data_IF_137671368741
#
_entry.id   IF_137671368741
#
_cell.length_a   1.000
_cell.length_b   1.000
_cell.length_c   1.000
_cell.angle_alpha   90.00
_cell.angle_beta   90.00
_cell.angle_gamma   90.00
#
_symmetry.space_group_name_H-M   'P 1'
#
loop_
_entity.id
_entity.type
_entity.pdbx_description
1 polymer ?
#
# COMPACT_ATOMS: atom_id res chain seq x y z
N UNK A 1 2.56 -20.66 -30.03
CA UNK A 1 2.73 -21.25 -29.02
C UNK A 1 3.79 -22.34 -28.59
N UNK A 2 4.29 -23.52 -29.75
CA UNK A 2 5.03 -24.63 -29.43
C UNK A 2 6.61 -24.14 -28.73
N UNK A 3 7.05 -23.68 -29.45
CA UNK A 3 7.95 -22.61 -29.54
C UNK A 3 8.47 -21.93 -28.44
N UNK A 4 7.32 -21.13 -27.65
CA UNK A 4 7.45 -20.40 -26.80
C UNK A 4 7.26 -21.03 -25.69
N UNK A 5 6.29 -22.21 -25.54
CA UNK A 5 6.14 -23.56 -24.66
C UNK A 5 7.60 -24.34 -24.25
N UNK A 6 8.21 -24.51 -25.50
CA UNK A 6 9.39 -25.44 -25.32
C UNK A 6 10.92 -24.06 -24.62
N UNK A 7 10.83 -23.04 -24.73
CA UNK A 7 11.34 -22.15 -24.33
C UNK A 7 11.14 -22.27 -22.66
N UNK A 8 10.27 -22.34 -22.38
CA UNK A 8 9.57 -22.25 -21.08
C UNK A 8 9.90 -23.65 -20.47
N UNK A 9 10.15 -24.50 -21.22
CA UNK A 9 10.03 -25.62 -20.43
C UNK A 9 11.74 -25.55 -20.09
N UNK A 10 12.35 -25.36 -21.01
CA UNK A 10 14.05 -25.09 -21.14
C UNK A 10 14.45 -24.37 -19.97
N UNK A 11 13.79 -23.31 -19.98
CA UNK A 11 13.78 -22.11 -18.47
C UNK A 11 13.70 -23.30 -17.23
N UNK A 12 12.75 -23.51 -17.01
CA UNK A 12 11.86 -24.59 -16.15
C UNK A 12 13.27 -25.98 -15.83
N UNK A 13 13.46 -26.35 -16.84
CA UNK A 13 14.56 -27.38 -16.78
C UNK A 13 15.82 -27.29 -15.80
N UNK A 14 16.12 -25.51 -16.53
CA UNK A 14 17.71 -25.34 -16.16
C UNK A 14 17.20 -24.71 -14.55
N UNK A 15 16.11 -23.59 -14.39
CA UNK A 15 16.09 -22.70 -13.21
C UNK A 15 15.51 -23.38 -12.49
N UNK A 16 14.34 -24.34 -12.42
CA UNK A 16 13.67 -24.92 -11.57
C UNK A 16 13.02 -26.17 -11.81
N UNK A 17 14.07 -27.24 -11.46
CA UNK A 17 14.33 -28.93 -12.02
C UNK A 17 12.79 -29.21 -11.23
N UNK A 18 12.99 -29.32 -9.67
CA UNK A 18 11.73 -29.33 -9.44
C UNK A 18 10.10 -29.47 -10.06
N UNK A 19 9.84 -28.25 -10.48
CA UNK A 19 8.44 -28.01 -10.91
C UNK A 19 8.39 -28.80 -12.43
N UNK A 20 9.51 -28.58 -13.23
CA UNK A 20 9.52 -29.70 -14.17
C UNK A 20 9.16 -30.78 -14.16
N UNK A 21 9.48 -31.65 -13.16
CA UNK A 21 8.99 -32.99 -12.34
C UNK A 21 7.72 -33.23 -11.80
N UNK A 22 6.76 -31.98 -11.14
CA UNK A 22 5.79 -31.93 -11.15
C UNK A 22 4.90 -32.23 -12.01
N UNK A 23 5.39 -31.53 -13.06
CA UNK A 23 4.21 -31.78 -14.72
C UNK A 23 3.72 -32.63 -15.04
N UNK A 24 2.62 -32.90 -15.43
CA UNK A 24 1.67 -34.12 -15.98
C UNK A 24 2.14 -34.52 -17.15
N UNK A 25 1.98 -35.28 -18.10
CA UNK A 25 1.94 -35.66 -19.51
C UNK A 25 0.75 -35.06 -20.22
N UNK A 26 1.27 -34.50 -21.37
CA UNK A 26 0.24 -33.29 -22.05
C UNK A 26 -0.77 -34.81 -22.70
N UNK A 27 -2.22 -33.99 -22.72
CA UNK A 27 -3.23 -34.91 -22.77
C UNK A 27 -3.26 -35.26 -24.66
N UNK A 28 -4.14 -35.85 -25.00
CA UNK A 28 -4.64 -36.38 -26.51
C UNK A 28 -5.74 -35.67 -27.39
N UNK A 29 -5.98 -35.22 -28.47
CA UNK A 29 -7.32 -34.66 -29.24
C UNK A 29 -8.48 -35.00 -28.77
N UNK A 30 -8.09 -37.13 -28.06
CA UNK A 30 -9.61 -37.24 -27.92
C UNK A 30 -10.16 -36.26 -26.23
N UNK A 31 -9.14 -36.56 -25.29
CA UNK A 31 -9.28 -35.64 -24.34
C UNK A 31 -9.82 -34.33 -24.17
N UNK A 32 -9.23 -33.75 -25.10
CA UNK A 32 -9.80 -32.57 -25.19
C UNK A 32 -11.23 -32.25 -25.87
N UNK A 33 -11.18 -33.08 -26.72
CA UNK A 33 -12.89 -32.78 -27.39
C UNK A 33 -13.75 -33.56 -26.13
N UNK A 34 -13.78 -34.26 -25.45
CA UNK A 34 -14.01 -34.67 -24.25
C UNK A 34 -14.63 -33.60 -23.07
N UNK A 35 -13.57 -32.60 -23.02
CA UNK A 35 -13.25 -31.44 -22.28
C UNK A 35 -14.63 -30.24 -22.53
N UNK A 36 -14.55 -30.37 -24.19
CA UNK A 36 -14.65 -29.01 -24.94
C UNK A 36 -16.09 -29.72 -24.56
N UNK A 37 -16.70 -30.95 -25.10
CA UNK A 37 -18.02 -31.17 -24.77
C UNK A 37 -18.73 -31.08 -23.49
N UNK A 38 -17.61 -31.41 -22.54
CA UNK A 38 -18.63 -31.93 -21.17
C UNK A 38 -18.65 -30.19 -20.40
N UNK A 39 -17.59 -29.07 -20.80
CA UNK A 39 -17.62 -28.18 -20.54
C UNK A 39 -18.52 -26.78 -21.52
N UNK A 40 -19.05 -27.60 -22.37
CA UNK A 40 -19.43 -26.61 -23.80
C UNK A 40 -18.86 -25.55 -24.35
N UNK A 41 -17.46 -25.87 -24.44
CA UNK A 41 -16.46 -24.40 -25.10
C UNK A 41 -15.83 -24.90 -25.79
N UNK A 42 -15.41 -24.48 -26.74
CA UNK A 42 -14.45 -24.36 -27.76
C UNK A 42 -13.17 -23.57 -27.25
N UNK A 43 -11.93 -24.44 -27.19
CA UNK A 43 -10.32 -24.13 -26.48
C UNK A 43 -9.67 -23.55 -27.74
N UNK A 44 -9.31 -22.62 -27.49
CA UNK A 44 -8.24 -22.10 -28.56
C UNK A 44 -7.16 -22.84 -28.87
N UNK A 45 -7.07 -22.48 -29.73
CA UNK A 45 -5.21 -23.61 -30.50
C UNK A 45 -4.22 -23.52 -29.46
N UNK A 46 -3.92 -22.06 -29.02
CA UNK A 46 -2.89 -22.08 -27.67
C UNK A 46 -2.64 -22.51 -26.97
N UNK A 47 -4.60 -22.54 -26.27
CA UNK A 47 -4.51 -23.37 -24.79
C UNK A 47 -4.78 -25.12 -24.78
N UNK A 48 -5.22 -25.81 -26.57
CA UNK A 48 -5.07 -26.93 -26.71
C UNK A 48 -3.66 -27.27 -26.87
N UNK A 49 -2.30 -26.09 -27.22
CA UNK A 49 -1.11 -26.60 -27.58
C UNK A 49 -0.45 -26.71 -26.01
N UNK A 50 -1.06 -26.01 -25.40
CA UNK A 50 -0.63 -26.22 -23.95
C UNK A 50 -0.11 -27.11 -23.31
N UNK A 51 -1.95 -27.72 -23.50
CA UNK A 51 -2.42 -29.13 -22.02
C UNK A 51 -2.09 -30.20 -23.37
N UNK A 52 -1.79 -30.43 -24.89
CA UNK A 52 -0.91 -31.30 -25.19
C UNK A 52 0.81 -31.17 -24.67
N UNK A 53 1.21 -30.19 -24.00
CA UNK A 53 2.97 -30.02 -24.03
C UNK A 53 3.31 -30.80 -22.94
N UNK A 54 1.56 -30.16 -21.74
CA UNK A 54 1.70 -30.60 -20.37
C UNK A 54 0.28 -30.76 -20.08
N UNK A 55 -0.32 -31.11 -18.87
CA UNK A 55 -1.71 -31.50 -18.19
C UNK A 55 -1.61 -30.98 -17.10
N UNK A 56 -1.23 -29.43 -16.83
CA UNK A 56 -1.07 -28.97 -15.51
C UNK A 56 -0.15 -30.06 -15.32
N UNK A 57 -0.50 -29.85 -13.31
CA UNK A 57 0.92 -30.57 -12.43
C UNK A 57 -0.34 -31.55 -11.79
N UNK A 58 0.68 -32.00 -11.13
CA UNK A 58 1.02 -33.01 -9.81
C UNK A 58 -0.04 -32.16 -8.66
N UNK A 59 -1.30 -32.49 -8.18
CA UNK A 59 -1.59 -30.94 -7.37
C UNK A 59 -1.24 -31.31 -6.33
N UNK A 60 -1.46 -30.60 -4.56
CA UNK A 60 -0.82 -30.29 -3.18
C UNK A 60 -1.12 -31.81 -2.61
N UNK A 61 -2.33 -32.42 -2.73
CA UNK A 61 -2.19 -33.82 -2.71
C UNK A 61 -1.14 -34.86 -2.85
N UNK A 62 -0.58 -34.20 -3.95
CA UNK A 62 0.40 -35.56 -4.93
C UNK A 62 1.40 -35.21 -4.54
N UNK A 63 2.00 -33.22 -4.73
CA UNK A 63 2.86 -32.70 -5.01
C UNK A 63 3.20 -31.52 -3.67
N UNK A 64 4.34 -31.47 -3.09
CA UNK A 64 4.67 -30.16 -2.28
C UNK A 64 5.15 -28.92 -3.15
N UNK A 65 5.39 -29.12 -4.75
CA UNK A 65 5.96 -28.58 -5.61
C UNK A 65 4.71 -27.56 -6.27
N UNK A 66 4.38 -26.18 -5.90
CA UNK A 66 3.96 -25.13 -6.69
C UNK A 66 4.69 -24.67 -7.77
N UNK A 67 3.41 -24.02 -8.48
CA UNK A 67 4.43 -23.37 -9.74
C UNK A 67 5.33 -21.94 -9.71
N UNK A 68 4.11 -20.97 -8.84
CA UNK A 68 4.04 -19.91 -8.55
C UNK A 68 3.45 -19.05 -7.07
N UNK A 69 4.33 -18.94 -6.69
CA UNK A 69 3.72 -18.39 -5.16
C UNK A 69 3.15 -19.98 -4.89
N UNK A 70 1.83 -19.96 -4.52
CA UNK A 70 0.85 -20.64 -4.31
C UNK A 70 0.13 -21.38 -4.97
N UNK A 71 0.36 -20.64 -6.22
CA UNK A 71 -0.59 -21.41 -7.26
C UNK A 71 -0.17 -22.81 -7.79
N UNK A 72 -1.23 -23.47 -8.57
CA UNK A 72 -1.09 -24.70 -9.20
C UNK A 72 -1.42 -25.02 -10.56
N UNK A 73 -0.70 -25.36 -11.62
CA UNK A 73 -1.61 -25.76 -13.07
C UNK A 73 -2.19 -26.45 -13.14
N UNK A 74 -3.39 -26.18 -13.02
CA UNK A 74 -4.84 -26.80 -13.24
C UNK A 74 -4.74 -28.00 -14.47
N UNK A 75 -4.62 -29.22 -14.23
CA UNK A 75 -4.93 -30.71 -15.06
C UNK A 75 -6.42 -30.45 -15.44
N UNK A 76 -6.53 -30.48 -16.87
CA UNK A 76 -7.86 -30.34 -17.56
C UNK A 76 -9.11 -30.79 -16.94
N UNK A 77 -8.89 -32.39 -16.67
CA UNK A 77 -9.88 -32.90 -16.29
C UNK A 77 -10.37 -32.43 -14.54
N UNK A 78 -9.68 -31.56 -13.73
CA UNK A 78 -9.35 -30.57 -12.40
C UNK A 78 -10.60 -29.78 -13.02
N UNK A 79 -10.30 -29.07 -13.73
CA UNK A 79 -10.93 -27.60 -13.96
C UNK A 79 -12.22 -27.21 -13.63
N UNK A 80 -12.74 -28.20 -14.50
CA UNK A 80 -14.67 -28.39 -13.41
C UNK A 80 -14.86 -28.57 -12.40
N UNK A 81 -13.80 -29.13 -11.39
CA UNK A 81 -13.86 -29.29 -9.93
C UNK A 81 -13.68 -27.87 -9.10
N UNK A 82 -12.20 -26.98 -9.56
CA UNK A 82 -11.59 -25.85 -9.61
C UNK A 82 -12.91 -24.54 -9.90
N UNK A 83 -13.82 -25.27 -10.94
CA UNK A 83 -14.84 -23.79 -10.68
C UNK A 83 -15.81 -24.10 -9.57
N UNK A 84 -16.12 -25.24 -9.27
CA UNK A 84 -17.10 -25.62 -8.70
C UNK A 84 -16.66 -25.53 -6.97
N UNK A 85 -15.23 -24.96 -6.90
CA UNK A 85 -15.05 -25.01 -5.78
C UNK A 85 -15.12 -23.65 -5.62
N UNK A 86 -14.70 -22.80 -6.41
CA UNK A 86 -15.00 -21.30 -6.80
C UNK A 86 -16.26 -20.60 -6.20
N UNK A 87 -17.10 -21.34 -7.35
CA UNK A 87 -18.63 -20.86 -7.40
C UNK A 87 -19.31 -21.15 -5.78
N UNK A 88 -18.73 -22.42 -4.73
CA UNK A 88 -18.87 -22.84 -3.35
C UNK A 88 -18.43 -21.42 -3.00
N UNK A 89 -17.43 -20.82 -2.80
CA UNK A 89 -17.03 -19.92 -2.14
C UNK A 89 -17.59 -18.80 -1.94
N UNK A 90 -17.95 -19.03 -3.08
CA UNK A 90 -19.24 -17.52 -3.91
C UNK A 90 -20.38 -17.75 -3.12
N UNK A 91 -21.31 -19.01 -2.88
CA UNK A 91 -22.10 -19.60 -2.59
C UNK A 91 -22.61 -19.36 -0.81
N UNK A 92 -21.18 -19.48 -0.20
CA UNK A 92 -21.15 -19.21 0.86
C UNK A 92 -20.72 -18.61 1.91
N UNK A 93 -20.32 -17.44 1.51
CA UNK A 93 -19.32 -16.43 2.18
C UNK A 93 -19.82 -15.03 1.29
N UNK A 94 -20.70 -14.81 -0.07
CA UNK A 94 -20.48 -13.46 -0.33
C UNK A 94 -21.98 -13.38 -0.18
N UNK A 95 -22.37 -12.80 -0.36
CA UNK A 95 -24.31 -12.35 -0.55
C UNK A 95 -24.56 -11.76 -1.68
N UNK A 96 -25.61 -11.90 -2.60
CA UNK A 96 -25.97 -11.72 -3.69
C UNK A 96 -24.84 -11.39 -4.58
N UNK A 97 -23.95 -12.35 -4.83
CA UNK A 97 -22.60 -12.47 -5.14
C UNK A 97 -22.97 -11.99 -7.37
N UNK A 98 -24.14 -13.22 -7.56
CA UNK A 98 -24.78 -12.94 -8.85
C UNK A 98 -24.99 -11.69 -9.12
N UNK A 99 -24.88 -10.54 -8.47
CA UNK A 99 -25.41 -9.15 -8.75
C UNK A 99 -24.72 -7.83 -8.66
N UNK A 100 -23.85 -8.79 -8.29
CA UNK A 100 -21.96 -7.79 -7.43
C UNK A 100 -21.15 -7.37 -8.76
N UNK A 101 -21.04 -6.10 -9.00
CA UNK A 101 -20.12 -5.36 -10.15
C UNK A 101 -18.97 -4.39 -9.30
N UNK A 102 -17.78 -4.98 -10.22
CA UNK A 102 -16.94 -4.03 -9.01
C UNK A 102 -17.21 -1.86 -9.82
N UNK A 103 -16.45 -1.77 -8.87
CA UNK A 103 -16.56 -0.22 -9.75
C UNK A 103 -16.10 -0.03 -10.92
N UNK A 104 -16.89 0.99 -11.89
CA UNK A 104 -16.34 1.05 -13.16
C UNK A 104 -15.52 2.31 -12.59
N UNK A 105 -14.89 2.76 -11.95
CA UNK A 105 -13.55 3.88 -12.19
C UNK A 105 -12.70 2.88 -11.63
N UNK A 106 -12.68 2.22 -10.80
CA UNK A 106 -11.44 0.86 -10.23
C UNK A 106 -11.92 0.20 -11.86
N UNK A 107 -12.52 -0.74 -12.29
CA UNK A 107 -12.24 -1.21 -13.68
C UNK A 107 -11.50 -0.58 -14.49
N UNK A 108 -12.15 0.99 -14.98
CA UNK A 108 -11.52 1.76 -15.75
C UNK A 108 -9.64 1.87 -15.52
N UNK A 109 -9.35 2.23 -14.19
CA UNK A 109 -7.85 2.24 -13.62
C UNK A 109 -7.05 0.90 -14.06
N UNK A 110 -7.56 -0.26 -13.43
CA UNK A 110 -6.85 -1.32 -14.14
C UNK A 110 -7.34 -1.93 -15.33
N UNK A 111 -7.61 -1.29 -16.34
CA UNK A 111 -6.87 -1.42 -17.86
C UNK A 111 -8.52 -2.13 -18.27
N UNK A 112 -9.15 -3.15 -17.44
CA UNK A 112 -10.09 -4.56 -17.79
C UNK A 112 -11.38 -3.78 -18.07
N UNK A 113 -11.99 -2.44 -17.92
CA UNK A 113 -12.89 -2.19 -18.17
C UNK A 113 -13.69 -2.21 -19.34
N UNK A 114 -14.43 -2.84 -19.84
CA UNK A 114 -15.43 -3.58 -21.10
C UNK A 114 -14.49 -4.39 -21.63
N UNK A 115 -13.32 -5.02 -21.28
CA UNK A 115 -12.52 -6.59 -22.13
C UNK A 115 -12.85 -7.21 -21.35
N UNK A 116 -13.30 -7.44 -19.94
CA UNK A 116 -13.92 -8.35 -19.07
C UNK A 116 -14.81 -8.13 -18.55
N UNK A 117 -15.98 -9.46 -18.40
CA UNK A 117 -17.61 -8.90 -18.02
C UNK A 117 -17.45 -8.83 -16.29
N UNK A 118 -17.48 -7.64 -16.06
CA UNK A 118 -17.85 -7.11 -14.71
C UNK A 118 -18.68 -7.63 -13.53
N UNK A 119 -18.19 -9.23 -13.19
CA UNK A 119 -18.91 -10.41 -12.60
C UNK A 119 -17.91 -11.08 -11.40
N UNK A 120 -18.21 -11.92 -10.71
CA UNK A 120 -17.26 -12.39 -9.94
C UNK A 120 -17.18 -13.82 -10.41
N UNK A 121 -17.80 -14.84 -11.74
CA UNK A 121 -17.39 -15.91 -12.09
C UNK A 121 -18.30 -16.34 -13.39
N UNK A 122 -17.83 -16.45 -14.17
CA UNK A 122 -18.40 -17.13 -15.56
C UNK A 122 -17.92 -18.75 -15.62
N UNK A 123 -18.43 -19.52 -16.24
CA UNK A 123 -18.34 -20.69 -16.55
C UNK A 123 -17.56 -20.82 -17.68
N UNK A 124 -17.51 -19.75 -18.80
CA UNK A 124 -16.14 -19.68 -19.85
C UNK A 124 -15.18 -19.59 -19.07
N UNK A 125 -14.59 -19.04 -18.02
CA UNK A 125 -13.20 -18.06 -17.12
C UNK A 125 -12.91 -19.99 -17.18
N UNK A 126 -11.83 -20.36 -17.92
CA UNK A 126 -11.01 -21.34 -17.97
C UNK A 126 -9.72 -21.86 -17.01
N UNK A 127 -9.83 -21.48 -15.53
CA UNK A 127 -8.56 -21.68 -14.79
C UNK A 127 -7.75 -22.22 -15.17
N UNK A 128 -6.44 -22.32 -15.35
CA UNK A 128 -5.74 -22.78 -15.62
C UNK A 128 -4.15 -22.98 -14.62
N UNK A 129 -4.17 -21.66 -13.59
CA UNK A 129 -3.53 -21.72 -12.69
C UNK A 129 -4.63 -21.46 -11.20
N UNK A 130 -4.54 -22.16 -10.10
CA UNK A 130 -5.22 -21.68 -9.05
C UNK A 130 -4.46 -21.71 -7.94
N UNK A 131 -4.68 -21.55 -6.50
CA UNK A 131 -4.79 -21.79 -5.40
C UNK A 131 -6.01 -21.78 -4.64
N UNK A 132 -6.29 -20.89 -3.29
CA UNK A 132 -6.99 -21.38 -2.39
C UNK A 132 -7.69 -19.70 -2.58
N UNK A 133 -6.81 -18.76 -3.38
CA UNK A 133 -7.96 -17.42 -3.28
C UNK A 133 -7.45 -16.82 -4.74
N UNK A 134 -6.32 -17.18 -5.35
CA UNK A 134 -6.45 -16.68 -6.82
C UNK A 134 -6.63 -17.46 -7.89
N UNK A 135 -7.21 -17.29 -8.65
CA UNK A 135 -7.65 -18.00 -10.49
C UNK A 135 -6.88 -16.94 -11.38
N UNK A 136 -6.11 -17.72 -12.22
CA UNK A 136 -5.69 -16.90 -13.16
C UNK A 136 -6.12 -17.86 -14.33
N UNK A 137 -6.90 -17.36 -15.19
CA UNK A 137 -8.22 -17.79 -15.95
C UNK A 137 -7.82 -17.20 -17.75
N UNK A 138 -8.64 -18.52 -18.57
CA UNK A 138 -8.08 -17.93 -19.99
C UNK A 138 -10.05 -17.74 -20.21
N UNK A 139 -9.95 -16.51 -20.45
CA UNK A 139 -11.58 -15.55 -20.83
C UNK A 139 -11.82 -16.17 -22.46
N UNK A 140 -12.96 -16.71 -22.37
CA UNK A 140 -13.61 -17.48 -23.41
C UNK A 140 -14.86 -17.00 -23.64
N UNK A 141 -15.30 -15.74 -22.70
CA UNK A 141 -16.28 -14.69 -22.77
C UNK A 141 -16.22 -13.19 -22.68
N UNK A 142 -15.24 -13.16 -23.33
CA UNK A 142 -14.65 -11.43 -23.12
C UNK A 142 -15.91 -10.51 -22.84
N UNK A 143 -15.71 -9.11 -22.83
CA UNK A 143 -16.45 -7.99 -23.01
C UNK A 143 -16.57 -7.28 -24.29
N UNK A 144 -17.27 -6.16 -24.41
CA UNK A 144 -17.18 -5.69 -25.72
C UNK A 144 -15.56 -5.41 -26.28
N UNK A 145 -14.95 -4.73 -25.48
CA UNK A 145 -13.27 -4.45 -26.22
C UNK A 145 -12.53 -6.13 -25.96
N UNK A 146 -12.70 -6.86 -25.14
CA UNK A 146 -11.64 -7.77 -24.90
C UNK A 146 -11.52 -8.73 -25.76
N UNK A 147 -10.76 -9.59 -25.71
CA UNK A 147 -10.32 -10.58 -26.67
C UNK A 147 -10.39 -12.15 -26.56
N UNK A 148 -11.36 -12.91 -27.06
CA UNK A 148 -11.59 -14.47 -26.62
C UNK A 148 -10.00 -15.18 -26.67
N UNK A 149 -9.53 -16.08 -25.25
CA UNK A 149 -8.08 -16.41 -25.05
C UNK A 149 -7.68 -15.37 -24.49
N UNK A 150 -7.69 -14.38 -23.90
CA UNK A 150 -6.89 -13.43 -23.22
C UNK A 150 -7.12 -14.21 -21.80
N UNK A 151 -5.47 -13.99 -20.96
CA UNK A 151 -5.22 -14.25 -19.46
C UNK A 151 -5.45 -12.99 -18.82
N UNK A 152 -6.33 -13.43 -17.98
CA UNK A 152 -6.79 -12.33 -16.52
C UNK A 152 -6.33 -13.05 -15.60
N UNK A 153 -6.61 -12.91 -14.00
CA UNK A 153 -5.77 -12.72 -12.43
C UNK A 153 -6.94 -12.40 -11.83
N UNK A 154 -7.41 -13.61 -10.66
CA UNK A 154 -8.41 -12.64 -10.44
C UNK A 154 -8.49 -13.70 -8.59
N UNK A 155 -8.34 -12.58 -7.76
CA UNK A 155 -8.39 -12.69 -6.42
C UNK A 155 -9.23 -12.31 -5.59
N UNK A 156 -9.97 -13.31 -5.23
CA UNK A 156 -11.61 -13.46 -4.42
C UNK A 156 -10.97 -13.14 -3.00
N UNK A 157 -11.15 -12.22 -2.65
CA UNK A 157 -11.47 -11.48 -1.04
C UNK A 157 -12.88 -12.00 -0.60
N UNK A 158 -13.23 -12.84 0.45
CA UNK A 158 -14.84 -13.40 0.96
C UNK A 158 -14.66 -12.65 2.27
N UNK A 159 -14.19 -11.70 2.82
CA UNK A 159 -14.48 -11.17 3.69
C UNK A 159 -14.63 -9.78 3.58
N UNK A 160 -13.90 -9.31 2.82
CA UNK A 160 -14.68 -8.13 1.81
C UNK A 160 -14.73 -8.32 0.26
N UNK A 161 -16.07 -8.60 -0.38
CA UNK A 161 -15.81 -8.58 -1.73
C UNK A 161 -15.29 -7.76 -2.52
N UNK A 162 -15.66 -6.26 -2.01
CA UNK A 162 -15.28 -5.07 -2.54
C UNK A 162 -14.03 -4.92 -2.68
N UNK A 163 -12.60 -5.43 -2.08
CA UNK A 163 -11.47 -6.14 -1.80
C UNK A 163 -11.04 -7.05 -2.98
N UNK A 164 -12.13 -7.97 -3.47
CA UNK A 164 -11.48 -8.51 -4.49
C UNK A 164 -10.28 -8.00 -6.02
N UNK A 165 -9.67 -8.42 -6.18
CA UNK A 165 -8.74 -7.89 -7.22
C UNK A 165 -8.93 -8.51 -8.57
N UNK A 166 -8.92 -7.83 -10.13
CA UNK A 166 -8.82 -8.78 -11.42
C UNK A 166 -8.10 -7.44 -11.93
N UNK A 167 -7.47 -8.87 -12.23
CA UNK A 167 -6.47 -7.69 -13.44
C UNK A 167 -6.40 -8.66 -14.67
N UNK A 168 -6.17 -7.89 -16.28
CA UNK A 168 -5.90 -8.05 -17.21
C UNK A 168 -4.31 -8.21 -18.01
N UNK A 169 -3.96 -9.60 -17.40
CA UNK A 169 -2.20 -10.23 -17.19
C UNK A 169 -1.93 -9.88 -18.66
N UNK A 170 -2.40 -10.23 -20.09
CA UNK A 170 -2.11 -10.71 -21.46
C UNK A 170 -3.60 -10.54 -22.12
N UNK A 171 -3.63 -9.99 -23.57
CA UNK A 171 -4.32 -10.25 -24.39
C UNK A 171 -4.24 -11.71 -25.15
N UNK A 172 -3.45 -12.48 -24.61
CA UNK A 172 -3.14 -13.57 -25.14
C UNK A 172 -2.28 -15.22 -24.23
N UNK A 173 -2.42 -15.93 -24.08
CA UNK A 173 -1.71 -17.04 -23.00
C UNK A 173 -0.18 -17.31 -23.73
N UNK A 174 0.31 -16.78 -25.08
CA UNK A 174 1.07 -17.33 -25.91
C UNK A 174 2.33 -16.35 -25.24
N UNK A 175 1.40 -14.56 -25.03
CA UNK A 175 1.96 -13.42 -24.84
C UNK A 175 2.81 -13.51 -23.64
N UNK A 176 1.63 -14.30 -22.42
CA UNK A 176 1.83 -14.72 -20.99
C UNK A 176 2.75 -15.72 -21.02
N UNK A 177 3.40 -16.61 -21.94
CA UNK A 177 4.19 -17.27 -21.79
C UNK A 177 5.65 -16.58 -21.80
N UNK A 178 5.73 -15.57 -22.67
CA UNK A 178 6.74 -14.94 -23.03
C UNK A 178 7.33 -14.04 -21.93
N UNK A 179 6.05 -13.29 -21.15
CA UNK A 179 6.16 -12.20 -19.99
C UNK A 179 7.01 -12.99 -19.04
N UNK A 180 6.66 -14.55 -18.98
CA UNK A 180 7.14 -14.81 -18.07
C UNK A 180 8.53 -15.55 -18.13
N UNK A 181 9.08 -15.78 -19.49
CA UNK A 181 10.29 -16.14 -19.95
C UNK A 181 11.19 -14.97 -19.95
N UNK A 182 10.41 -14.07 -20.04
CA UNK A 182 11.29 -12.46 -19.64
C UNK A 182 11.78 -12.42 -18.28
N UNK A 183 10.71 -12.38 -17.49
CA UNK A 183 10.95 -12.60 -16.24
C UNK A 183 12.54 -13.26 -15.52
N UNK A 184 12.02 -14.53 -15.88
CA UNK A 184 13.56 -15.07 -15.64
C UNK A 184 14.63 -15.12 -15.94
N UNK A 185 14.40 -14.32 -17.68
CA UNK A 185 15.84 -13.77 -18.19
C UNK A 185 16.48 -12.62 -17.66
N UNK A 186 15.71 -11.46 -16.78
CA UNK A 186 16.20 -10.55 -15.93
C UNK A 186 16.31 -10.74 -14.33
N UNK A 187 15.88 -11.83 -13.97
CA UNK A 187 16.03 -12.72 -12.27
C UNK A 187 14.89 -11.60 -11.67
N UNK A 188 14.12 -11.69 -12.23
CA UNK A 188 12.56 -10.96 -11.53
C UNK A 188 11.93 -11.99 -11.14
N UNK A 189 11.83 -13.77 -11.80
CA UNK A 189 11.58 -14.92 -11.34
C UNK A 189 12.83 -15.65 -11.05
N UNK A 190 12.50 -15.91 -10.13
CA UNK A 190 13.25 -17.03 -9.19
C UNK A 190 12.57 -18.48 -8.56
N UNK A 191 13.55 -20.06 -8.85
CA UNK A 191 13.39 -20.64 -7.80
C UNK A 191 13.86 -21.11 -6.44
N UNK A 192 12.68 -20.53 -5.84
CA UNK A 192 12.65 -21.09 -4.09
C UNK A 192 12.77 -22.30 -2.99
N UNK A 193 13.74 -22.81 -3.39
CA UNK A 193 14.11 -23.87 -2.97
C UNK A 193 13.65 -24.82 -1.14
N UNK A 194 13.74 -23.65 -0.48
CA UNK A 194 13.38 -23.96 0.99
C UNK A 194 11.95 -24.14 0.74
N UNK A 195 10.62 -23.13 -0.09
CA UNK A 195 9.56 -23.31 -0.18
C UNK A 195 8.37 -24.21 -1.32
N UNK A 196 10.08 -24.53 -2.30
CA UNK A 196 9.53 -25.31 -3.51
C UNK A 196 8.98 -24.45 -5.17
N UNK A 197 8.73 -23.20 -4.29
CA UNK A 197 7.67 -22.44 -5.56
C UNK A 197 8.54 -21.63 -6.24
N UNK A 198 8.21 -20.99 -7.66
CA UNK A 198 8.63 -19.94 -7.92
C UNK A 198 7.97 -19.01 -7.28
N UNK A 199 9.14 -17.81 -7.44
CA UNK A 199 8.52 -16.45 -6.74
C UNK A 199 8.70 -15.10 -7.54
N UNK A 200 8.40 -14.43 -7.60
CA UNK A 200 8.50 -13.26 -7.76
C UNK A 200 9.93 -12.45 -7.12
N UNK A 201 11.21 -11.92 -7.17
CA UNK A 201 12.19 -11.04 -6.54
C UNK A 201 11.37 -9.91 -6.21
N UNK A 202 10.84 -10.02 -4.73
CA UNK A 202 10.76 -8.92 -4.23
C UNK A 202 12.51 -8.67 -3.80
N UNK A 203 12.71 -7.52 -4.26
CA UNK A 203 13.79 -6.93 -3.73
C UNK A 203 14.82 -8.20 -2.76
N UNK A 204 15.63 -8.69 -2.68
CA UNK A 204 16.24 -9.58 -2.39
C UNK A 204 16.27 -9.74 -0.62
N UNK A 205 15.96 -11.15 -0.20
CA UNK A 205 16.14 -10.95 1.48
C UNK A 205 17.18 -9.95 2.33
N UNK A 206 18.23 -9.87 2.09
CA UNK A 206 18.91 -8.16 2.67
C UNK A 206 18.37 -7.05 1.68
N UNK A 207 18.01 -7.01 0.96
CA UNK A 207 17.00 -5.92 0.65
C UNK A 207 15.57 -5.88 1.44
N UNK A 208 14.68 -7.33 1.14
CA UNK A 208 13.27 -6.69 2.48
C UNK A 208 13.82 -6.41 3.90
N UNK A 209 15.05 -6.99 4.91
CA UNK A 209 15.32 -6.42 5.81
C UNK A 209 15.80 -4.79 5.73
N UNK A 210 16.50 -4.45 4.36
CA UNK A 210 16.98 -2.91 4.66
C UNK A 210 15.69 -2.28 4.09
N UNK A 211 14.11 -3.13 3.45
CA UNK A 211 13.40 -2.45 3.00
C UNK A 211 11.79 -2.23 4.11
N UNK A 212 12.23 -2.87 5.37
CA UNK A 212 11.51 -2.78 6.57
C UNK A 212 11.80 -1.81 7.36
N UNK A 213 13.03 -1.58 7.08
CA UNK A 213 13.65 -0.42 8.21
C UNK A 213 14.01 0.53 7.34
N UNK A 214 14.45 2.12 7.77
CA UNK A 214 14.50 3.50 7.52
C UNK A 214 16.15 3.48 6.86
N UNK A 215 16.40 4.10 5.80
CA UNK A 215 17.00 4.64 5.49
C UNK A 215 18.57 4.64 6.27
N UNK A 216 19.82 4.67 6.13
CA UNK A 216 20.97 5.69 6.89
C UNK A 216 20.99 6.83 6.81
N UNK A 217 21.36 7.33 7.94
CA UNK A 217 21.67 8.70 7.72
C UNK A 217 22.79 8.96 7.04
N UNK A 218 22.68 10.30 6.28
CA UNK A 218 23.92 10.63 5.58
C UNK A 218 24.89 11.38 6.20
N UNK A 219 24.31 11.82 7.43
CA UNK A 219 25.31 12.31 8.39
C UNK A 219 24.14 12.21 9.93
N UNK A 220 25.23 12.61 11.05
CA UNK A 220 25.22 13.26 11.78
C UNK A 220 25.66 14.60 12.31
N UNK A 221 24.63 15.40 12.05
CA UNK A 221 24.44 17.26 12.82
C UNK A 221 25.62 17.18 14.25
N UNK A 222 26.56 18.26 14.35
CA UNK A 222 26.95 19.03 15.28
C UNK A 222 26.43 18.20 16.91
N UNK A 223 25.01 18.65 16.90
CA UNK A 223 23.94 18.28 17.82
C UNK A 223 23.12 17.32 17.97
N UNK A 224 23.87 16.07 17.18
CA UNK A 224 23.47 14.34 16.86
C UNK A 224 22.11 14.51 16.37
N UNK A 225 21.74 15.40 15.86
CA UNK A 225 20.69 14.67 14.78
C UNK A 225 21.02 13.94 14.03
N UNK A 226 20.35 12.71 13.32
CA UNK A 226 20.57 12.30 11.96
C UNK A 226 20.17 12.83 11.30
N UNK A 227 20.49 12.93 9.51
CA UNK A 227 20.31 13.94 8.62
C UNK A 227 19.94 13.44 7.32
N UNK A 228 18.88 13.30 6.80
CA UNK A 228 18.52 12.72 5.88
C UNK A 228 18.03 13.48 4.90
N UNK A 229 18.83 12.91 3.02
CA UNK A 229 18.14 13.83 1.83
C UNK A 229 17.59 12.03 0.74
N UNK A 230 16.03 12.92 0.82
CA UNK A 230 15.40 12.64 0.04
C UNK A 230 15.04 12.99 -1.31
N UNK A 231 14.95 11.80 -2.39
CA UNK A 231 14.59 12.42 -3.89
C UNK A 231 14.20 11.26 -4.74
N UNK A 232 13.76 11.67 -5.99
CA UNK A 232 12.86 10.60 -6.82
C UNK A 232 13.29 8.98 -6.71
N UNK A 233 14.31 9.13 -6.42
CA UNK A 233 15.09 7.70 -6.20
C UNK A 233 14.98 7.35 -5.28
N UNK A 234 14.17 8.17 -4.16
CA UNK A 234 14.29 7.00 -2.67
C UNK A 234 12.81 6.74 -2.74
N UNK A 235 11.60 7.38 -3.49
CA UNK A 235 10.36 7.19 -3.35
C UNK A 235 9.67 6.48 -3.89
N UNK A 236 8.80 5.12 -3.23
CA UNK A 236 7.98 3.80 -3.35
C UNK A 236 7.32 4.50 -4.88
N UNK A 237 7.10 3.02 -5.64
CA UNK A 237 5.99 3.26 -6.85
C UNK A 237 4.67 3.66 -6.07
N UNK A 238 4.23 4.29 -6.99
CA UNK A 238 2.85 4.62 -6.53
C UNK A 238 1.82 3.14 -6.22
N UNK A 239 1.30 2.74 -5.24
CA UNK A 239 0.39 2.21 -4.72
C UNK A 239 -0.69 3.04 -4.15
N UNK A 240 -1.84 2.31 -4.66
CA UNK A 240 -3.17 2.64 -3.33
C UNK A 240 -3.48 1.58 -2.54
N UNK A 241 -3.53 2.38 -1.57
CA UNK A 241 -3.64 1.91 -0.10
C UNK A 241 -4.65 0.85 -0.15
N UNK A 242 -4.64 -0.39 0.36
CA UNK A 242 -5.53 -1.79 0.39
C UNK A 242 -6.16 -2.06 2.01
N UNK A 243 -6.10 -1.05 2.56
CA UNK A 243 -6.62 -0.78 3.70
C UNK A 243 -6.76 0.69 3.82
N UNK A 244 -7.91 1.10 5.05
CA UNK A 244 -8.21 2.45 4.87
C UNK A 244 -9.08 2.61 6.45
N UNK A 245 -8.79 4.06 7.16
CA UNK A 245 -9.34 4.41 8.02
C UNK A 245 -9.05 3.21 9.57
N UNK A 246 -8.45 2.49 9.41
CA UNK A 246 -8.64 1.23 10.33
C UNK A 246 -8.56 1.45 11.81
N UNK A 247 -7.93 2.90 11.96
CA UNK A 247 -7.93 3.47 13.79
C UNK A 247 -8.81 4.93 13.70
N UNK A 248 -9.20 4.92 12.70
CA UNK A 248 -10.32 6.18 12.43
C UNK A 248 -10.75 6.51 13.72
N UNK A 249 -11.94 5.76 14.05
CA UNK A 249 -12.46 5.84 15.18
C UNK A 249 -12.58 5.62 16.30
N UNK A 250 -11.10 4.54 16.91
CA UNK A 250 -10.05 4.88 18.19
C UNK A 250 -9.76 5.93 18.47
N UNK A 251 -8.94 7.02 16.97
CA UNK A 251 -8.71 8.14 17.32
C UNK A 251 -9.91 9.09 17.44
N UNK A 252 -10.18 9.32 16.84
CA UNK A 252 -11.65 10.35 16.99
C UNK A 252 -12.12 10.30 18.09
N UNK A 253 -12.44 8.72 18.95
CA UNK A 253 -12.58 8.93 20.41
C UNK A 253 -11.98 9.29 21.50
N UNK A 254 -10.50 9.36 21.26
CA UNK A 254 -8.92 9.67 21.70
C UNK A 254 -8.96 10.85 21.87
N UNK A 255 -9.52 11.95 20.68
CA UNK A 255 -9.38 13.27 20.86
C UNK A 255 -10.73 13.97 21.13
N UNK A 256 -12.02 13.58 21.12
CA UNK A 256 -13.02 13.67 21.68
C UNK A 256 -13.03 13.53 23.27
N UNK A 257 -12.43 12.97 23.99
CA UNK A 257 -12.21 12.15 25.23
C UNK A 257 -11.21 13.53 25.94
N UNK A 258 -10.09 13.86 25.28
CA UNK A 258 -8.98 14.79 25.58
C UNK A 258 -8.97 16.22 25.32
N UNK A 259 -9.33 16.28 24.11
CA UNK A 259 -9.25 17.96 23.06
C UNK A 259 -10.88 18.17 23.07
N UNK A 260 -11.57 17.20 22.09
CA UNK A 260 -12.84 17.92 22.17
C UNK A 260 -13.53 16.98 20.86
N UNK A 261 -14.83 17.63 20.25
CA UNK A 261 -15.46 16.44 18.92
C UNK A 261 -14.78 17.29 17.81
N UNK A 262 -14.74 16.03 16.65
CA UNK A 262 -14.66 16.75 15.62
C UNK A 262 -15.91 17.28 14.97
N UNK A 263 -15.65 18.42 14.39
CA UNK A 263 -16.85 19.20 13.87
C UNK A 263 -16.94 18.82 12.15
N UNK A 264 -16.26 18.59 11.12
CA UNK A 264 -15.86 18.25 10.31
C UNK A 264 -14.37 17.82 9.40
N UNK A 265 -14.73 16.73 8.47
CA UNK A 265 -13.32 16.19 7.95
C UNK A 265 -13.18 16.43 6.68
N UNK A 266 -11.73 17.30 6.27
CA UNK A 266 -11.43 17.02 4.88
C UNK A 266 -11.00 16.36 4.29
N UNK A 267 -11.78 15.20 3.40
CA UNK A 267 -11.24 14.80 2.89
C UNK A 267 -10.20 14.46 1.85
N UNK A 268 -9.42 13.13 1.59
CA UNK A 268 -8.55 12.95 0.69
C UNK A 268 -9.22 12.52 -0.52
N UNK A 269 -8.95 13.18 -2.21
CA UNK A 269 -9.50 12.63 -3.07
C UNK A 269 -8.99 11.82 -3.93
N UNK A 270 -7.65 11.83 -3.62
CA UNK A 270 -6.56 10.56 -4.06
C UNK A 270 -5.83 10.07 -3.10
N UNK A 271 -5.55 8.94 -2.78
CA UNK A 271 -4.76 8.60 -2.04
C UNK A 271 -3.69 7.56 -2.29
N UNK A 272 -2.77 8.00 -2.57
CA UNK A 272 -1.82 7.46 -2.92
C UNK A 272 -0.54 6.71 -1.56
N UNK A 273 -0.16 5.71 -1.51
CA UNK A 273 0.14 5.13 -0.38
C UNK A 273 -0.27 4.75 0.33
N UNK A 274 -1.53 5.69 1.05
CA UNK A 274 -2.11 5.94 2.51
C UNK A 274 -3.18 6.73 2.32
N UNK A 275 -4.02 6.78 3.15
CA UNK A 275 -5.70 7.32 2.83
C UNK A 275 -5.04 8.48 4.22
N UNK A 276 -5.11 9.70 3.95
CA UNK A 276 -5.21 11.02 4.35
C UNK A 276 -6.24 11.67 5.20
N UNK A 277 -6.87 11.73 6.08
CA UNK A 277 -8.06 12.39 6.53
C UNK A 277 -7.72 13.39 7.09
N UNK A 278 -8.22 14.91 7.68
CA UNK A 278 -7.92 16.38 8.38
C UNK A 278 -8.88 16.22 9.12
N UNK A 279 -9.32 16.08 9.94
CA UNK A 279 -10.79 16.07 10.96
C UNK A 279 -10.25 17.85 11.94
N UNK A 280 -11.33 18.28 12.04
CA UNK A 280 -11.15 19.55 12.61
C UNK A 280 -12.02 19.68 14.07
N UNK A 281 -11.47 20.47 14.97
CA UNK A 281 -12.02 20.56 16.02
C UNK A 281 -11.95 21.76 16.45
N UNK A 282 -13.39 22.77 16.40
CA UNK A 282 -13.70 23.94 16.33
C UNK A 282 -13.14 24.83 17.88
N UNK A 283 -12.65 26.02 18.02
CA UNK A 283 -12.21 26.83 19.33
C UNK A 283 -13.72 26.56 19.90
N UNK A 284 -13.42 26.81 21.16
CA UNK A 284 -14.82 27.34 22.29
C UNK A 284 -13.81 28.14 23.42
N UNK A 285 -14.89 28.79 24.10
CA UNK A 285 -14.52 29.96 25.30
C UNK A 285 -12.94 29.56 25.68
N UNK A 286 -12.93 27.99 26.58
CA UNK A 286 -12.02 27.76 27.32
C UNK A 286 -10.80 27.58 26.11
N UNK A 287 -11.05 26.69 25.21
CA UNK A 287 -9.82 25.95 23.99
C UNK A 287 -9.92 27.19 22.70
N UNK A 288 -9.30 28.53 23.00
CA UNK A 288 -9.69 29.82 21.80
C UNK A 288 -8.52 29.20 20.88
N UNK A 289 -8.31 28.28 20.34
CA UNK A 289 -7.89 27.75 18.92
C UNK A 289 -8.23 26.79 17.97
N UNK A 290 -8.28 26.49 17.14
CA UNK A 290 -8.62 25.25 16.32
C UNK A 290 -7.93 24.11 16.33
N UNK A 291 -7.99 22.85 16.30
CA UNK A 291 -7.36 21.59 16.19
C UNK A 291 -7.37 21.12 14.64
N UNK A 292 -6.53 21.04 14.28
CA UNK A 292 -6.18 19.78 12.99
C UNK A 292 -5.64 18.55 13.45
N UNK A 293 -6.18 17.47 12.78
CA UNK A 293 -5.74 16.22 13.53
C UNK A 293 -5.61 15.37 12.27
N UNK A 294 -4.41 14.16 11.62
CA UNK A 294 -4.80 13.59 10.40
C UNK A 294 -5.61 12.01 11.13
N UNK A 295 -6.03 11.24 10.81
CA UNK A 295 -6.46 9.75 10.49
C UNK A 295 -6.09 9.27 9.27
N UNK A 296 -5.03 7.62 9.18
CA UNK A 296 -4.78 7.46 8.08
C UNK A 296 -3.36 6.98 7.99
N UNK A 297 -2.63 7.88 8.47
CA UNK A 297 -1.03 7.70 8.26
C UNK A 297 -0.71 6.68 9.27
N UNK A 298 -1.51 6.24 10.31
CA UNK A 298 -1.32 5.35 11.56
C UNK A 298 -1.91 4.15 10.98
N UNK A 299 -2.18 3.42 9.50
CA UNK A 299 -3.15 2.62 8.71
C UNK A 299 -1.87 1.41 8.49
N UNK A 300 -1.12 2.18 8.09
CA UNK A 300 0.53 1.11 8.28
C UNK A 300 1.62 1.90 9.29
N UNK A 301 2.02 0.83 9.65
CA UNK A 301 3.38 0.91 10.17
C UNK A 301 4.26 1.78 9.52
N UNK A 302 4.77 3.08 10.44
CA UNK A 302 6.35 3.22 9.26
C UNK A 302 7.36 2.18 9.75
N UNK A 303 8.73 2.97 8.88
CA UNK A 303 10.07 2.17 8.60
C UNK A 303 10.98 2.85 9.67
N UNK A 304 11.05 1.89 10.68
CA UNK A 304 11.99 2.32 11.73
C UNK A 304 13.17 2.16 11.33
N UNK A 305 14.71 2.81 12.46
CA UNK A 305 15.55 2.27 12.05
C UNK A 305 15.83 0.81 12.93
N UNK A 306 16.67 -0.21 12.54
CA UNK A 306 17.02 -1.22 12.78
C UNK A 306 17.82 -1.92 13.80
N UNK A 307 18.33 -0.81 14.55
CA UNK A 307 18.47 -0.39 15.71
C UNK A 307 17.81 0.10 16.96
N UNK A 308 16.57 0.32 16.42
CA UNK A 308 15.72 0.77 17.46
C UNK A 308 14.87 0.34 18.60
N UNK A 309 15.03 0.60 19.97
CA UNK A 309 14.75 -0.18 21.31
C UNK A 309 13.14 0.14 21.06
N UNK A 310 12.72 -0.91 21.25
CA UNK A 310 10.88 -0.88 21.28
C UNK A 310 10.18 -0.62 19.86
N UNK A 311 10.32 -0.64 18.80
CA UNK A 311 9.94 -0.31 17.33
C UNK A 311 8.41 -0.62 17.66
N UNK A 312 7.98 -1.33 18.45
CA UNK A 312 6.32 -1.67 18.65
C UNK A 312 5.91 0.47 18.87
N UNK A 313 6.43 0.31 19.99
CA UNK A 313 6.20 1.57 20.62
C UNK A 313 6.26 3.13 19.76
N UNK A 314 6.70 2.78 18.71
CA UNK A 314 7.46 4.29 17.55
C UNK A 314 6.69 4.10 16.42
N UNK A 315 6.02 2.71 16.36
CA UNK A 315 5.99 2.21 14.27
C UNK A 315 4.50 2.96 14.06
N UNK A 316 3.92 3.58 14.76
CA UNK A 316 2.76 4.29 14.38
C UNK A 316 2.09 5.95 15.08
N UNK A 317 2.23 6.52 14.47
CA UNK A 317 1.77 8.12 14.32
C UNK A 317 0.36 8.94 13.81
N UNK A 318 0.15 9.86 14.50
CA UNK A 318 -0.63 11.09 13.51
C UNK A 318 -0.22 12.22 13.90
N UNK A 319 -0.74 12.99 13.00
CA UNK A 319 -0.24 14.28 13.47
C UNK A 319 -0.86 15.28 13.60
N UNK A 320 -0.81 16.53 14.30
CA UNK A 320 -1.79 17.54 14.63
C UNK A 320 -1.58 18.97 14.89
N UNK A 321 -2.29 19.83 14.55
CA UNK A 321 -1.67 21.17 15.11
C UNK A 321 -2.58 21.90 15.40
N UNK A 322 -1.92 22.85 16.30
CA UNK A 322 -2.92 23.77 17.04
C UNK A 322 -3.08 25.42 16.24
N UNK A 323 -4.29 25.83 15.83
CA UNK A 323 -4.26 27.34 14.86
C UNK A 323 -5.07 28.14 15.82
N UNK A 324 -4.49 29.72 15.62
CA UNK A 324 -5.38 30.86 16.30
C UNK A 324 -6.78 30.38 15.64
N UNK A 325 -7.83 31.39 16.98
CA UNK A 325 -8.79 30.91 16.14
C UNK A 325 -9.60 31.81 15.22
N UNK A 326 -8.41 32.48 14.85
CA UNK A 326 -9.09 33.81 13.61
C UNK A 326 -8.71 33.07 12.53
N UNK A 327 -7.70 31.83 12.46
CA UNK A 327 -6.95 30.97 10.88
C UNK A 327 -8.78 30.71 10.68
N UNK A 328 -8.90 31.54 9.39
CA UNK A 328 -9.64 30.54 8.18
C UNK A 328 -9.94 29.41 8.00
N UNK A 329 -10.60 28.33 8.34
CA UNK A 329 -10.92 27.22 8.34
C UNK A 329 -12.28 27.06 7.48
N UNK A 330 -12.22 27.06 6.28
CA UNK A 330 -13.44 26.80 5.54
C UNK A 330 -13.10 26.74 4.01
N UNK A 331 -13.38 25.66 3.13
CA UNK A 331 -13.24 25.14 2.06
C UNK A 331 -13.30 26.07 0.82
N UNK A 332 -13.93 27.26 0.94
CA UNK A 332 -14.07 28.40 -0.03
C UNK A 332 -13.56 29.21 0.37
N UNK A 333 -12.68 29.23 1.21
CA UNK A 333 -11.83 30.45 1.93
C UNK A 333 -10.27 29.95 1.97
N UNK A 334 -9.86 28.95 1.27
CA UNK A 334 -8.56 28.66 1.52
C UNK A 334 -8.00 29.11 0.21
N UNK A 335 -6.36 29.66 0.30
CA UNK A 335 -5.60 30.15 -0.33
C UNK A 335 -4.61 29.51 0.11
N UNK A 336 -2.91 29.65 -0.68
CA UNK A 336 -1.86 29.22 -0.04
C UNK A 336 -1.73 29.58 1.37
N UNK A 337 -1.76 30.89 1.86
CA UNK A 337 -0.99 31.40 3.49
C UNK A 337 -1.87 30.98 4.14
N UNK A 338 -3.52 30.32 4.27
CA UNK A 338 -3.65 29.90 5.29
C UNK A 338 -4.16 28.67 4.77
N UNK A 339 -3.78 27.45 3.90
CA UNK A 339 -4.00 25.97 3.19
C UNK A 339 -2.61 25.52 3.65
N UNK A 340 -1.18 25.69 3.88
CA UNK A 340 -0.24 25.49 4.34
C UNK A 340 -0.20 24.04 5.82
N UNK A 341 -0.76 24.43 6.61
CA UNK A 341 -1.46 23.33 7.55
C UNK A 341 -1.58 22.28 7.23
N UNK A 342 -3.01 21.95 6.94
CA UNK A 342 -3.47 21.03 5.85
C UNK A 342 -2.24 20.16 4.76
N UNK A 343 -1.76 21.14 4.38
CA UNK A 343 -1.05 20.49 3.37
C UNK A 343 0.34 19.69 3.97
N UNK A 344 0.86 20.61 4.89
CA UNK A 344 1.94 20.05 5.39
C UNK A 344 1.42 18.67 6.65
N UNK A 345 0.59 18.83 7.19
CA UNK A 345 -0.10 17.52 7.77
C UNK A 345 -0.25 16.27 6.31
N UNK A 346 -0.69 16.29 5.58
CA UNK A 346 -1.18 15.42 4.51
C UNK A 346 0.55 15.04 3.91
N UNK A 347 1.23 16.21 3.53
CA UNK A 347 2.89 15.73 3.18
C UNK A 347 3.14 14.88 4.14
N UNK A 348 3.18 15.27 5.80
CA UNK A 348 4.24 14.75 6.34
C UNK A 348 3.28 13.02 6.77
N UNK A 349 2.35 13.38 6.95
CA UNK A 349 1.69 11.96 6.63
C UNK A 349 2.32 10.93 5.87
N UNK A 350 2.12 11.11 4.68
CA UNK A 350 2.19 10.34 3.97
C UNK A 350 3.95 10.13 3.56
N UNK A 351 4.74 11.19 4.25
CA UNK A 351 6.23 10.91 3.97
C UNK A 351 6.88 9.42 4.39
N UNK A 352 6.32 8.98 5.25
CA UNK A 352 6.95 7.61 6.03
C UNK A 352 7.06 6.68 4.94
N UNK A 353 5.44 6.74 4.11
CA UNK A 353 4.77 5.83 3.09
C UNK A 353 5.72 5.49 1.84
N UNK A 354 5.73 7.01 1.53
CA UNK A 354 6.40 7.28 0.00
C UNK A 354 7.57 7.18 0.44
N UNK A 355 8.77 7.36 1.11
CA UNK A 355 10.06 6.96 1.64
C UNK A 355 10.39 6.26 2.08
N UNK A 356 9.77 5.49 2.75
CA UNK A 356 10.44 4.15 3.58
C UNK A 356 10.96 5.05 5.08
N UNK A 357 10.52 5.55 5.23
CA UNK A 357 11.18 6.38 6.45
C UNK A 357 9.90 6.69 7.77
N UNK A 358 10.63 6.98 8.60
CA UNK A 358 9.36 7.38 9.96
C UNK A 358 9.64 8.88 10.51
N UNK A 359 8.36 9.28 11.34
CA UNK A 359 8.02 10.57 11.77
C UNK A 359 7.97 10.10 13.64
N UNK A 360 9.18 10.66 13.96
CA UNK A 360 9.39 10.71 15.76
C UNK A 360 9.25 12.81 16.33
N UNK A 361 9.24 12.28 17.71
CA UNK A 361 9.74 13.62 18.39
C UNK A 361 11.37 14.15 17.79
N UNK A 362 11.21 15.57 17.85
CA UNK A 362 12.19 16.00 17.36
C UNK A 362 13.19 16.33 15.85
N UNK A 363 12.35 15.53 15.06
CA UNK A 363 12.26 15.38 13.74
C UNK A 363 12.19 17.14 13.02
N UNK A 364 12.87 17.31 12.12
CA UNK A 364 12.70 18.91 11.44
C UNK A 364 12.84 18.42 10.01
N UNK A 365 11.96 18.88 9.11
CA UNK A 365 11.28 18.78 7.76
C UNK A 365 11.31 19.96 7.08
N UNK A 366 12.18 20.37 6.44
CA UNK A 366 12.77 21.94 6.04
C UNK A 366 11.62 22.06 4.77
N UNK A 367 11.24 23.20 4.50
CA UNK A 367 10.47 23.19 2.67
C UNK A 367 11.28 23.35 1.62
N UNK A 368 11.48 22.40 1.39
CA UNK A 368 12.76 22.42 0.28
C UNK A 368 13.93 22.36 0.78
N UNK A 369 14.49 21.93 -0.40
CA UNK A 369 16.93 21.57 0.29
C UNK A 369 16.73 23.03 0.77
N UNK A 370 16.33 24.52 0.32
CA UNK A 370 16.66 25.53 0.68
C UNK A 370 16.14 25.83 2.23
N UNK A 371 15.00 25.37 2.61
CA UNK A 371 14.17 25.52 3.71
C UNK A 371 13.44 26.77 3.31
N UNK A 372 12.60 27.15 2.08
CA UNK A 372 11.89 27.86 1.63
C UNK A 372 10.65 28.70 2.32
N UNK A 373 11.04 30.27 2.64
CA UNK A 373 9.32 30.33 3.13
C UNK A 373 8.22 29.77 3.10
N UNK A 374 7.43 29.54 3.87
CA UNK A 374 6.10 28.52 3.78
C UNK A 374 5.03 29.74 3.69
N UNK A 375 4.02 29.97 2.60
CA UNK A 375 3.03 30.83 2.03
C UNK A 375 4.10 31.85 2.20
N UNK A 376 3.33 32.63 2.98
CA UNK A 376 3.61 34.45 3.29
C UNK A 376 4.58 34.51 4.89
N UNK A 377 5.15 33.61 5.51
CA UNK A 377 5.70 33.79 6.75
C UNK A 377 7.11 33.80 6.31
N UNK A 378 7.76 34.27 7.48
CA UNK A 378 9.44 33.67 7.45
C UNK A 378 10.00 32.43 7.98
N UNK A 379 8.91 31.19 8.38
CA UNK A 379 9.29 30.10 8.69
C UNK A 379 9.74 29.05 7.19
N UNK A 380 10.69 28.07 7.41
CA UNK A 380 11.38 27.18 6.21
C UNK A 380 11.49 25.94 6.54
N UNK A 381 10.42 25.83 7.69
CA UNK A 381 11.05 24.57 8.22
C UNK A 381 9.65 23.95 9.27
N UNK A 382 9.12 22.50 9.46
CA UNK A 382 8.42 21.73 10.59
C UNK A 382 9.29 21.16 11.39
N UNK A 383 9.06 21.48 12.64
CA UNK A 383 9.18 20.52 14.02
C UNK A 383 8.15 19.48 14.32
N UNK A 384 8.67 18.24 14.54
CA UNK A 384 7.94 17.88 15.23
C UNK A 384 7.92 17.33 16.71
N UNK A 385 6.37 17.83 17.67
CA UNK A 385 6.80 17.26 19.10
C UNK A 385 5.45 16.60 19.62
N UNK A 386 5.85 16.15 20.68
CA UNK A 386 4.46 15.50 21.17
C UNK A 386 3.46 17.23 22.05
N UNK A 387 2.51 17.25 21.98
CA UNK A 387 1.76 18.39 22.80
C UNK A 387 1.85 18.44 24.04
N UNK A 388 3.01 18.19 24.50
CA UNK A 388 3.29 18.51 25.51
C UNK A 388 2.75 19.78 26.99
N UNK A 389 2.63 20.52 25.95
CA UNK A 389 2.07 22.07 26.92
C UNK A 389 0.49 22.16 26.48
N UNK A 390 -0.34 21.20 25.47
CA UNK A 390 -1.61 21.63 24.87
C UNK A 390 -2.45 19.99 25.67
N UNK A 391 -1.50 19.48 25.78
CA UNK A 391 -2.58 17.98 25.86
C UNK A 391 -2.08 17.51 27.32
N UNK A 392 -2.94 16.88 28.10
CA UNK A 392 -2.49 15.86 29.28
C UNK A 392 -1.60 14.65 28.49
N UNK A 393 -0.90 14.01 29.68
CA UNK A 393 0.10 13.11 29.72
C UNK A 393 -0.65 11.83 28.80
N UNK A 394 -1.31 11.67 29.15
CA UNK A 394 -2.90 10.56 28.83
C UNK A 394 -3.21 10.45 27.36
N UNK A 395 -3.17 11.84 26.95
CA UNK A 395 -3.04 11.88 25.31
C UNK A 395 -2.13 11.46 24.28
N UNK A 396 -0.80 11.61 24.94
CA UNK A 396 0.52 11.83 23.83
C UNK A 396 0.76 10.24 23.41
N UNK A 397 -0.15 9.45 23.85
CA UNK A 397 -0.57 7.72 23.57
C UNK A 397 -1.78 7.46 23.38
N UNK A 398 -2.45 6.78 22.09
CA UNK A 398 -3.34 5.80 22.01
C UNK A 398 -2.60 4.43 22.26
N UNK A 399 -3.35 3.19 22.61
CA UNK A 399 -3.33 2.26 23.41
C UNK A 399 -4.77 1.50 22.39
N UNK A 400 -4.61 0.95 21.33
CA UNK A 400 -5.60 0.50 20.20
C UNK A 400 -5.85 -0.74 20.51
N UNK A 401 -7.47 -1.37 20.35
CA UNK A 401 -8.07 -2.83 20.61
C UNK A 401 -7.22 -3.85 20.28
N UNK A 402 -6.17 -3.61 19.17
CA UNK A 402 -5.65 -4.72 18.38
C UNK A 402 -4.00 -4.94 19.12
N UNK A 403 -4.11 -4.13 20.44
CA UNK A 403 -2.30 -3.74 21.23
C UNK A 403 -1.38 -2.49 19.93
N UNK A 404 -1.72 -2.00 18.98
CA UNK A 404 -0.78 -1.13 18.65
C UNK A 404 -0.98 0.45 19.30
N UNK A 405 0.24 0.90 19.60
CA UNK A 405 0.25 2.27 19.99
C UNK A 405 0.71 2.95 19.20
N UNK A 406 -0.44 3.97 19.11
CA UNK A 406 -0.07 5.44 18.26
C UNK A 406 0.48 6.94 19.04
N UNK A 407 1.13 7.07 18.63
CA UNK A 407 1.72 8.75 19.29
C UNK A 407 1.17 9.81 18.37
N UNK A 408 1.09 11.07 18.90
CA UNK A 408 0.27 11.94 18.51
C UNK A 408 1.53 13.05 18.62
N UNK A 409 1.71 13.36 17.89
CA UNK A 409 2.63 14.96 16.93
C UNK A 409 2.33 16.17 16.58
N UNK A 410 2.73 17.26 17.25
CA UNK A 410 2.27 18.60 16.64
C UNK A 410 3.23 18.79 15.87
N UNK A 411 2.61 19.74 14.31
CA UNK A 411 3.84 20.40 13.44
C UNK A 411 3.75 21.91 14.22
N UNK A 412 5.24 22.09 14.62
CA UNK A 412 5.15 23.40 15.09
C UNK A 412 6.78 24.18 13.86
N UNK A 413 5.98 24.92 13.06
CA UNK A 413 6.78 25.97 12.30
C UNK A 413 7.98 26.89 12.82
N UNK A 414 9.42 26.56 12.14
CA UNK A 414 10.69 26.96 12.47
C UNK A 414 10.96 28.39 12.00
N UNK A 415 11.75 29.17 11.73
CA UNK A 415 12.58 29.96 11.64
C UNK A 415 14.16 28.56 10.67
N UNK A 416 14.62 29.54 9.75
CA UNK A 416 15.38 29.00 9.56
C UNK A 416 16.65 28.71 10.82
N UNK A 417 17.17 29.63 11.36
CA UNK A 417 18.21 29.57 12.35
C UNK A 417 17.99 29.16 13.51
N UNK A 418 16.15 28.69 13.82
CA UNK A 418 16.15 27.94 14.94
C UNK A 418 16.48 26.45 14.35
N UNK A 419 15.94 25.49 13.35
CA UNK A 419 16.56 24.55 12.81
C UNK A 419 18.19 24.78 12.89
N UNK A 420 18.85 25.30 11.82
CA UNK A 420 20.00 25.60 12.37
C UNK A 420 20.77 25.20 13.64
N UNK A 421 20.07 26.07 14.95
CA UNK A 421 20.71 25.96 16.49
C UNK A 421 20.46 24.79 16.55
N UNK A 422 19.77 23.94 16.28
CA UNK A 422 19.30 22.79 16.55
C UNK A 422 19.76 21.20 16.16
N UNK A 423 20.28 21.77 14.77
CA UNK A 423 21.50 20.97 14.11
C UNK A 423 22.69 21.28 14.59
N UNK A 424 23.39 22.37 15.24
CA UNK A 424 24.39 22.79 15.55
C UNK A 424 24.38 22.24 17.57
N UNK A 425 23.37 22.66 17.94
CA UNK A 425 23.31 22.14 19.49
C UNK A 425 22.42 21.80 19.87
N UNK A 426 21.62 21.01 19.57
CA UNK A 426 20.77 19.86 19.76
C UNK A 426 19.26 20.33 20.13
N UNK A 427 18.20 19.66 20.43
CA UNK A 427 16.93 19.86 20.64
C UNK A 427 16.38 20.39 21.57
N UNK A 428 17.36 20.45 22.72
CA UNK A 428 17.26 20.45 24.11
C UNK A 428 17.49 22.15 23.91
N UNK A 429 18.31 22.37 23.42
CA UNK A 429 18.65 23.94 23.55
C UNK A 429 17.57 24.73 22.92
N UNK A 430 17.02 24.51 21.85
CA UNK A 430 15.66 25.22 21.24
C UNK A 430 14.73 25.20 21.63
N UNK A 431 14.50 23.98 22.60
CA UNK A 431 13.37 24.04 24.19
C UNK A 431 13.46 25.03 24.83
N UNK A 432 14.81 24.71 25.17
CA UNK A 432 15.07 26.20 26.46
C UNK A 432 14.56 27.56 26.04
N UNK A 433 15.19 27.67 24.53
CA UNK A 433 14.78 28.56 24.28
C UNK A 433 12.98 28.98 23.89
N UNK A 434 12.40 28.32 23.43
CA UNK A 434 10.67 28.06 23.47
C UNK A 434 10.50 28.24 24.75
N UNK A 435 11.08 27.53 25.74
CA UNK A 435 10.49 27.93 27.13
C UNK A 435 10.98 29.51 27.84
N UNK A 436 11.79 30.11 27.75
CA UNK A 436 12.38 31.91 28.24
C UNK A 436 11.53 32.45 27.20
N UNK A 437 11.28 32.52 25.92
CA UNK A 437 10.49 33.31 24.77
C UNK A 437 9.31 32.71 25.20
N UNK A 438 8.66 31.50 25.96
CA UNK A 438 7.18 31.37 26.23
C UNK A 438 6.40 30.96 24.73
N UNK A 439 7.08 30.37 24.44
CA UNK A 439 6.69 30.12 22.68
C UNK A 439 5.57 28.77 22.96
N UNK A 440 4.40 28.72 22.46
CA UNK A 440 3.49 27.57 22.64
C UNK A 440 3.14 27.02 21.35
N UNK A 441 2.19 25.72 21.35
CA UNK A 441 2.49 24.80 20.05
C UNK A 441 1.50 25.67 19.86
N UNK A 442 0.53 26.73 19.94
CA UNK A 442 -0.37 27.13 19.33
C UNK A 442 0.30 28.29 17.85
N UNK A 443 -0.02 28.00 16.67
CA UNK A 443 1.06 28.61 16.05
C UNK A 443 0.65 29.95 16.34
N UNK A 444 2.10 30.98 15.98
CA UNK A 444 1.94 32.31 15.45
C UNK A 444 2.65 32.35 14.79
N UNK A 445 1.94 33.02 13.38
CA UNK A 445 2.82 33.56 12.73
C UNK A 445 3.71 34.47 12.67
N UNK A 446 3.76 35.71 13.39
CA UNK A 446 3.80 36.99 13.62
C UNK A 446 5.38 36.87 15.07
N UNK A 447 5.56 35.84 15.46
CA UNK A 447 6.27 35.39 16.33
C UNK A 447 7.58 35.58 16.27
N UNK A 448 8.59 36.20 17.14
CA UNK A 448 9.92 36.66 16.79
C UNK A 448 11.07 35.05 16.98
N UNK A 449 11.97 35.79 16.04
CA UNK A 449 12.94 34.13 15.93
C UNK A 449 13.90 34.35 17.16
N UNK A 450 13.73 33.17 17.97
CA UNK A 450 14.83 32.90 19.10
C UNK A 450 15.92 33.03 18.95
N UNK A 451 16.59 32.26 17.76
CA UNK A 451 18.19 31.93 17.66
C UNK A 451 18.87 32.67 16.70
N UNK A 452 18.43 34.47 16.89
CA UNK A 452 18.98 35.72 16.37
C UNK A 452 20.66 36.03 16.97
#
# INVERSE_FOLDING_TARGET
MKKVLQKFLDTLLREATPIMGSLNKGVTDAEIRTFEQEMNVKLPEEVKELYKTFNGQKMKEESSVSFLNSQYFIPLEEVKKTQNEWLERLNSSVENWQSFEFDKEEAEDFGWYKRIKNQLFNPKWIPFLADDVSYVFIDLDPDEKGKEGQVVEFVLDTENVEHSFVELMNDSLKDWFKDLIEEFGNEELSYDKDIKTLTFQSECADEIMNNIFAPTPDYVSEGGSNVYSYGKENSSDFVFPDRTCVYMDEICEHFKKYIGEPESVFHEIMSEYVHIDVHWIKPTEERPYHVLFTTGMSDYPMYLPKELENPNEFSHAELMVYLPKDWKIDENSFDDDNYWPIYFLKMIARFPHQYKTWMAEGHTIPNGLEAEPIANTNFGCILLMPPYLSAPQDFLKLQTKDETTINFYCILPLYVEEMDLKLEEGVDALLDLFDEYQISEVVDIDRENVAV
#
